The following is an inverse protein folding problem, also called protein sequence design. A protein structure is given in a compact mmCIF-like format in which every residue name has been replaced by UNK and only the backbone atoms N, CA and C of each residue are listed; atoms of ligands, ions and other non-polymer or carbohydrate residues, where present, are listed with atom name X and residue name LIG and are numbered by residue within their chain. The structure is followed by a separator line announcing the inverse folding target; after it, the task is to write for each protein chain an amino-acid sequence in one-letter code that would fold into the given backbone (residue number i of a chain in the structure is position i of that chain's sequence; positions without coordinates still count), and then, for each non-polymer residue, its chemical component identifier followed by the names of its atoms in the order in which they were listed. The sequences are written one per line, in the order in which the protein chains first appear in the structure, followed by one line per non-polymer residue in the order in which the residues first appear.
data_IF_504702943519
#
_entry.id   IF_504702943519
#
_cell.length_a   1.000
_cell.length_b   1.000
_cell.length_c   1.000
_cell.angle_alpha   90.00
_cell.angle_beta   90.00
_cell.angle_gamma   90.00
#
_symmetry.space_group_name_H-M   'P 1'
#
loop_
_entity.id
_entity.type
_entity.pdbx_description
1 polymer ?
#
# COMPACT_ATOMS: atom_id res chain seq x y z
N UNK A 1 2.60 2.70 40.04
CA UNK A 1 1.71 2.65 38.59
C UNK A 1 2.25 2.50 37.12
N UNK A 2 3.55 2.94 37.21
CA UNK A 2 3.98 2.95 35.98
C UNK A 2 4.51 1.38 34.99
N UNK A 3 5.07 0.93 36.54
CA UNK A 3 5.92 -0.93 36.36
C UNK A 3 4.40 -1.66 36.10
N UNK A 4 3.81 -1.22 36.99
CA UNK A 4 2.22 -2.31 36.52
C UNK A 4 1.40 -2.08 35.64
N UNK A 5 1.48 -1.04 35.35
CA UNK A 5 1.07 -0.65 33.81
C UNK A 5 1.55 -1.51 32.24
N UNK A 6 3.04 -1.12 32.87
CA UNK A 6 4.19 -1.68 31.86
C UNK A 6 4.32 -3.25 31.36
N UNK A 7 4.05 -3.90 32.67
CA UNK A 7 3.75 -5.43 33.27
C UNK A 7 2.56 -5.82 32.26
N UNK A 8 0.96 -5.02 33.02
CA UNK A 8 -0.39 -5.66 31.79
C UNK A 8 -0.01 -5.31 30.81
N UNK A 9 1.01 -4.33 30.12
CA UNK A 9 0.63 -4.12 28.44
C UNK A 9 1.63 -5.14 27.89
N UNK A 10 3.06 -5.74 29.20
CA UNK A 10 3.78 -6.72 27.86
C UNK A 10 2.63 -8.08 27.86
N UNK A 11 2.23 -8.25 29.03
CA UNK A 11 1.18 -9.44 29.05
C UNK A 11 -0.19 -9.43 27.69
N UNK A 12 -0.51 -8.11 27.21
CA UNK A 12 -1.39 -8.20 26.16
C UNK A 12 -0.83 -8.27 25.26
N UNK A 13 0.62 -7.83 24.65
CA UNK A 13 1.37 -7.90 23.78
C UNK A 13 1.62 -9.68 23.85
N UNK A 14 2.36 -10.39 24.83
CA UNK A 14 2.62 -11.79 24.69
C UNK A 14 1.48 -12.28 24.51
N UNK A 15 0.33 -12.22 24.59
CA UNK A 15 -0.98 -12.91 24.06
C UNK A 15 -1.43 -12.61 22.97
N UNK A 16 -1.19 -11.53 22.53
CA UNK A 16 -1.62 -10.94 21.04
C UNK A 16 -2.08 -11.97 19.94
N UNK A 17 -3.17 -12.11 19.98
CA UNK A 17 -3.43 -13.42 18.30
C UNK A 17 -3.82 -12.28 16.78
N UNK A 18 -2.95 -12.83 16.37
CA UNK A 18 -2.77 -11.91 14.84
C UNK A 18 -3.30 -13.47 13.94
N UNK A 19 -4.50 -12.65 13.02
CA UNK A 19 -5.25 -13.67 12.04
C UNK A 19 -4.47 -12.69 10.78
N UNK A 20 -3.61 -13.26 10.07
CA UNK A 20 -3.18 -12.65 9.16
C UNK A 20 -3.62 -12.69 7.54
N UNK A 21 -4.92 -13.57 7.05
CA UNK A 21 -5.82 -13.62 6.59
C UNK A 21 -6.87 -12.68 6.45
N UNK A 22 -7.21 -12.72 8.08
CA UNK A 22 -8.09 -11.25 7.93
C UNK A 22 -7.83 -9.99 7.96
N UNK A 23 -6.35 -9.70 8.00
CA UNK A 23 -5.42 -8.77 7.58
C UNK A 23 -4.98 -8.56 6.01
N UNK A 24 -5.04 -9.47 5.39
CA UNK A 24 -5.04 -9.07 3.90
C UNK A 24 -6.20 -9.14 3.08
N UNK A 25 -7.69 -9.28 3.50
CA UNK A 25 -8.95 -9.47 3.60
C UNK A 25 -9.25 -7.85 3.63
N UNK A 26 -8.32 -7.65 4.88
CA UNK A 26 -9.08 -6.18 4.95
C UNK A 26 -8.26 -4.80 4.19
N UNK A 27 -6.77 -5.06 3.90
CA UNK A 27 -6.36 -4.82 3.35
C UNK A 27 -6.74 -4.65 1.45
N UNK A 28 -7.31 -5.98 1.03
CA UNK A 28 -8.10 -6.00 -0.25
C UNK A 28 -9.33 -5.34 -0.23
N UNK A 29 -9.96 -4.90 0.85
CA UNK A 29 -11.50 -4.65 0.97
C UNK A 29 -11.28 -3.19 -0.37
N UNK A 30 -10.65 -2.46 -0.42
CA UNK A 30 -10.58 -1.28 -1.29
C UNK A 30 -10.35 -1.52 -2.35
N UNK A 31 -9.94 -2.84 -3.15
CA UNK A 31 -9.70 -3.31 -3.85
C UNK A 31 -8.62 -2.56 -4.85
N UNK A 32 -7.38 -2.48 -4.08
CA UNK A 32 -6.48 -1.60 -4.68
C UNK A 32 -6.00 -0.50 -4.40
N UNK A 33 -7.13 0.78 -3.56
CA UNK A 33 -7.17 1.93 -3.91
C UNK A 33 -6.17 2.18 -2.93
N UNK A 34 -5.80 1.29 -1.78
CA UNK A 34 -4.48 1.70 -0.84
C UNK A 34 -3.14 1.82 -1.32
N UNK A 35 -3.00 1.48 -2.97
CA UNK A 35 -1.71 1.83 -3.74
C UNK A 35 -1.86 3.38 -4.20
N UNK A 36 -2.90 4.27 -4.29
CA UNK A 36 -3.24 5.14 -5.31
C UNK A 36 -2.33 6.08 -5.20
N UNK A 37 -1.13 6.20 -3.82
CA UNK A 37 -0.76 7.25 -3.56
C UNK A 37 0.87 6.25 -4.08
N UNK A 38 1.04 5.31 -4.62
CA UNK A 38 2.22 5.11 -4.94
C UNK A 38 2.20 5.16 -6.34
N UNK A 39 1.31 4.93 -7.15
CA UNK A 39 0.96 5.14 -8.40
C UNK A 39 1.05 6.80 -8.68
N UNK A 40 0.27 7.58 -8.36
CA UNK A 40 0.66 8.83 -8.24
C UNK A 40 2.22 9.43 -8.31
N UNK A 41 2.73 8.92 -7.43
CA UNK A 41 4.02 9.19 -7.10
C UNK A 41 5.35 8.47 -8.51
N UNK A 42 5.15 7.50 -8.55
CA UNK A 42 5.05 6.82 -9.53
C UNK A 42 5.06 8.02 -10.88
N UNK A 43 4.00 7.80 -11.18
CA UNK A 43 3.39 9.11 -12.90
C UNK A 43 4.19 10.30 -12.66
N UNK A 44 4.16 10.89 -11.51
CA UNK A 44 5.17 11.83 -11.24
C UNK A 44 6.45 11.96 -11.75
N UNK A 45 7.05 10.35 -11.14
CA UNK A 45 8.28 10.19 -11.36
C UNK A 45 8.57 10.28 -12.72
N UNK A 46 7.86 9.63 -13.27
CA UNK A 46 7.73 9.29 -14.54
C UNK A 46 7.80 10.68 -15.88
N UNK A 47 7.45 11.85 -15.27
CA UNK A 47 7.49 13.06 -15.51
C UNK A 47 6.18 13.70 -16.44
N UNK A 48 5.13 12.96 -15.36
CA UNK A 48 3.85 13.23 -15.65
C UNK A 48 3.48 14.29 -14.60
N UNK A 49 2.88 15.58 -14.78
CA UNK A 49 2.57 16.84 -14.08
C UNK A 49 1.55 16.58 -12.95
N UNK A 50 1.70 16.86 -11.96
CA UNK A 50 1.27 16.24 -10.47
C UNK A 50 -0.14 16.65 -10.58
N UNK A 51 -0.76 17.04 -11.60
CA UNK A 51 -2.49 17.27 -11.53
C UNK A 51 -2.64 16.57 -12.71
N UNK A 52 -1.72 15.83 -13.79
CA UNK A 52 -1.90 15.42 -14.47
C UNK A 52 -2.59 13.81 -14.10
N UNK A 53 -1.32 13.42 -13.29
CA UNK A 53 -0.72 12.63 -12.23
C UNK A 53 -2.56 11.83 -11.48
N UNK A 54 -2.90 13.54 -10.83
CA UNK A 54 -4.06 13.37 -9.99
C UNK A 54 -5.37 12.61 -11.03
N UNK A 55 -5.28 13.70 -11.87
CA UNK A 55 -6.49 13.25 -12.75
C UNK A 55 -6.50 11.61 -13.49
N UNK A 56 -5.59 11.18 -14.03
CA UNK A 56 -5.19 9.73 -14.25
C UNK A 56 -5.68 8.91 -13.23
N UNK A 57 -5.06 8.82 -11.71
CA UNK A 57 -5.55 8.41 -10.59
C UNK A 57 -7.37 8.26 -9.98
N UNK A 58 -6.96 9.87 -10.00
CA UNK A 58 -9.15 10.04 -9.40
C UNK A 58 -9.70 9.27 -10.36
N UNK A 59 -9.35 9.31 -11.96
CA UNK A 59 -10.57 8.93 -12.83
C UNK A 59 -10.76 7.51 -12.41
N UNK A 60 -9.98 6.48 -12.48
CA UNK A 60 -9.37 5.67 -12.29
C UNK A 60 -10.12 4.78 -10.92
N UNK A 61 -9.50 5.64 -9.44
CA UNK A 61 -10.23 5.46 -8.07
C UNK A 61 -11.94 5.47 -8.35
N UNK A 62 -12.46 6.62 -9.07
CA UNK A 62 -13.86 6.38 -8.94
C UNK A 62 -14.61 5.49 -9.70
N UNK A 63 -13.86 4.62 -10.82
CA UNK A 63 -14.39 3.30 -11.00
C UNK A 63 -14.50 2.58 -10.47
N UNK A 64 -13.63 2.15 -9.18
CA UNK A 64 -13.25 1.23 -8.23
C UNK A 64 -14.48 1.35 -7.25
N UNK A 65 -14.66 2.58 -6.96
CA UNK A 65 -15.23 3.48 -5.97
C UNK A 65 -16.94 3.16 -6.23
N UNK A 66 -17.86 3.07 -7.96
CA UNK A 66 -18.83 3.12 -8.06
C UNK A 66 -19.12 2.94 -8.62
N UNK A 67 -18.01 1.69 -9.89
CA UNK A 67 -18.70 0.53 -10.40
C UNK A 67 -18.19 -0.94 -9.81
N UNK A 68 -17.64 -1.08 -8.51
CA UNK A 68 -16.67 -2.10 -8.00
C UNK A 68 -15.43 -2.97 -8.42
N UNK A 69 -15.04 -2.26 -9.56
CA UNK A 69 -13.95 -3.00 -10.39
C UNK A 69 -12.38 -2.52 -9.61
N UNK A 70 -11.51 -3.72 -9.65
CA UNK A 70 -10.48 -3.71 -9.41
C UNK A 70 -9.43 -2.49 -9.54
N UNK A 71 -8.94 -1.96 -8.82
CA UNK A 71 -7.92 -0.64 -9.11
C UNK A 71 -6.98 -0.97 -10.14
N UNK A 72 -5.65 -2.37 -10.20
CA UNK A 72 -5.25 -2.19 -11.14
C UNK A 72 -5.61 -2.65 -12.22
N UNK A 73 -6.75 -3.72 -12.16
CA UNK A 73 -7.13 -3.34 -13.85
C UNK A 73 -7.83 -2.14 -14.49
N UNK A 74 -8.48 -1.27 -13.82
CA UNK A 74 -8.22 0.20 -14.25
C UNK A 74 -7.49 0.60 -14.71
N UNK A 75 -6.21 0.36 -14.30
CA UNK A 75 -4.89 1.27 -14.70
C UNK A 75 -4.17 0.64 -15.48
N UNK A 76 -4.51 -0.49 -15.91
CA UNK A 76 -4.29 -1.13 -17.02
C UNK A 76 -4.69 -1.14 -18.23
N UNK A 77 -5.90 -0.64 -18.15
CA UNK A 77 -6.99 -0.32 -19.07
C UNK A 77 -6.86 0.85 -19.84
N UNK A 78 -6.04 2.01 -18.88
CA UNK A 78 -6.17 3.32 -19.35
C UNK A 78 -5.04 3.94 -19.88
N UNK A 79 -5.15 4.35 -21.18
CA UNK A 79 -4.10 3.84 -22.16
C UNK A 79 -2.71 4.86 -21.79
N UNK A 80 -3.59 6.50 -21.64
CA UNK A 80 -2.42 7.69 -20.79
C UNK A 80 -1.26 6.94 -19.26
N UNK A 81 -2.16 5.47 -18.75
CA UNK A 81 -1.15 5.32 -17.54
C UNK A 81 -0.29 4.07 -17.97
N UNK A 82 -0.54 3.37 -18.64
CA UNK A 82 0.13 2.62 -19.36
C UNK A 82 1.10 3.15 -20.25
N UNK A 83 1.06 4.25 -21.16
CA UNK A 83 1.68 5.21 -22.12
C UNK A 83 3.02 5.81 -21.19
N UNK A 84 3.09 6.35 -20.06
CA UNK A 84 3.55 6.73 -18.89
C UNK A 84 4.34 6.22 -18.06
N UNK A 85 3.65 4.52 -17.52
CA UNK A 85 4.58 4.15 -16.45
C UNK A 85 4.71 2.41 -17.37
N UNK A 86 4.40 2.44 -18.14
CA UNK A 86 4.20 0.42 -19.15
C UNK A 86 3.60 -0.11 -17.75
N UNK A 87 3.00 -1.40 -18.38
CA UNK A 87 2.10 -2.20 -17.67
C UNK A 87 2.73 -3.13 -16.75
N UNK A 88 4.85 -3.05 -16.50
CA UNK A 88 5.36 -4.02 -15.80
C UNK A 88 5.25 -3.27 -14.46
N UNK A 89 5.57 -1.81 -14.43
CA UNK A 89 5.68 -0.92 -14.02
C UNK A 89 3.94 -0.34 -13.00
N UNK A 90 3.69 -0.63 -13.44
CA UNK A 90 1.82 -0.36 -13.09
C UNK A 90 1.61 -1.74 -11.76
N UNK A 91 2.34 -3.03 -12.50
CA UNK A 91 1.95 -4.12 -11.57
C UNK A 91 3.08 -4.28 -10.59
N UNK A 92 3.99 -3.63 -10.36
CA UNK A 92 5.42 -3.62 -10.39
C UNK A 92 4.89 -2.83 -8.43
N UNK A 93 4.17 -1.68 -8.61
CA UNK A 93 3.68 -0.58 -7.86
C UNK A 93 2.24 -1.41 -6.91
N UNK A 94 2.26 -1.98 -6.98
CA UNK A 94 1.07 -3.09 -6.12
C UNK A 94 1.32 -3.98 -5.56
N UNK A 95 3.26 -4.26 -5.13
CA UNK A 95 3.91 -5.10 -4.46
C UNK A 95 3.38 -4.38 -2.71
N UNK A 96 3.49 -5.05 -2.28
CA UNK A 96 3.07 -4.51 -0.88
C UNK A 96 4.41 -4.92 -0.03
N UNK A 97 5.63 -5.29 -0.60
CA UNK A 97 7.02 -5.62 -0.33
C UNK A 97 7.24 -4.69 -0.07
N UNK A 98 7.37 -3.97 -1.03
CA UNK A 98 8.16 -2.36 -1.39
C UNK A 98 7.86 -1.35 -0.01
N UNK A 99 6.93 -1.67 0.55
CA UNK A 99 6.46 -0.49 1.46
C UNK A 99 6.91 -1.51 3.15
N UNK A 100 6.95 -2.74 2.82
CA UNK A 100 7.79 -3.48 4.08
C UNK A 100 9.16 -3.39 4.33
N UNK A 101 10.00 -2.90 2.86
CA UNK A 101 11.14 -3.25 2.52
C UNK A 101 12.35 -2.70 3.67
N UNK A 102 11.87 -1.81 4.85
CA UNK A 102 12.67 -1.15 5.78
C UNK A 102 12.22 -1.65 7.05
N UNK A 103 11.42 -2.84 7.17
CA UNK A 103 11.05 -3.23 8.40
C UNK A 103 12.08 -4.18 9.31
N UNK A 104 13.14 -4.93 8.60
CA UNK A 104 14.20 -5.97 8.98
C UNK A 104 15.02 -4.65 9.78
N UNK A 105 15.22 -3.32 8.63
CA UNK A 105 16.23 -2.34 9.40
C UNK A 105 15.73 -1.82 10.06
N UNK A 106 15.05 -1.64 10.81
CA UNK A 106 13.72 -0.79 11.91
C UNK A 106 14.18 -1.83 13.25
N UNK A 107 14.01 -3.16 12.87
CA UNK A 107 14.27 -4.51 14.11
C UNK A 107 15.38 -4.42 14.46
N UNK A 108 15.96 -3.99 13.33
CA UNK A 108 17.81 -4.71 13.29
C UNK A 108 18.15 -3.01 14.94
N UNK A 109 18.16 -2.09 14.13
CA UNK A 109 18.43 -1.03 15.04
C UNK A 109 17.52 -1.22 16.31
N UNK A 110 16.64 -1.36 16.79
CA UNK A 110 16.39 -1.45 18.32
C UNK A 110 17.00 -2.54 19.18
N UNK A 111 16.88 -4.05 18.65
CA UNK A 111 16.96 -5.15 18.94
C UNK A 111 18.49 -5.67 18.79
N UNK A 112 19.16 -5.35 18.04
CA UNK A 112 20.36 -5.69 17.77
C UNK A 112 20.60 -6.39 16.56
N UNK A 113 21.32 -6.77 15.91
CA UNK A 113 21.63 -8.04 15.06
C UNK A 113 21.20 -9.32 15.83
N UNK A 114 20.17 -10.38 15.74
CA UNK A 114 20.32 -11.99 16.20
C UNK A 114 21.36 -12.55 15.56
#
# INVERSE_FOLDING_TARGET
ALDFSLRRLSGLIEKLVVYPENMLKNLNQMRGLVFSQKILLDLTQAGVSREEAYRMVQRNAMKVWEEGKDFQEELLADQDVVTALGEAKIRESFDLDYHLKHVDTIFRRVFGEA
#
